data_IF_199422644002
#
_entry.id   IF_199422644002
#
_cell.length_a   1.000
_cell.length_b   1.000
_cell.length_c   1.000
_cell.angle_alpha   90.00
_cell.angle_beta   90.00
_cell.angle_gamma   90.00
#
_symmetry.space_group_name_H-M   'P 1'
#
loop_
_entity.id
_entity.type
_entity.pdbx_description
1 polymer ?
#
# COMPACT_ATOMS: atom_id res chain seq x y z
N UNK A 1 -24.56 35.19 4.07
CA UNK A 1 -25.28 34.10 2.96
C UNK A 1 -24.37 34.17 1.81
N UNK A 2 -24.02 33.26 1.20
CA UNK A 2 -22.98 33.70 -0.19
C UNK A 2 -24.21 33.61 -1.32
N UNK A 3 -24.54 34.73 -2.28
CA UNK A 3 -25.03 34.88 -3.06
C UNK A 3 -26.05 33.55 -4.21
N UNK A 4 -24.22 32.17 -3.47
CA UNK A 4 -25.12 31.29 -4.51
C UNK A 4 -25.44 29.99 -3.48
N UNK A 5 -25.65 30.57 -2.06
CA UNK A 5 -26.02 29.65 -1.44
C UNK A 5 -28.13 29.53 -1.58
N UNK A 6 -28.04 31.11 -1.74
CA UNK A 6 -29.44 31.58 -1.59
C UNK A 6 -30.62 31.47 -3.04
N UNK A 7 -29.42 31.49 -4.53
CA UNK A 7 -30.05 31.28 -5.41
C UNK A 7 -29.98 30.09 -6.43
N UNK A 8 -28.83 29.16 -5.38
CA UNK A 8 -29.14 27.77 -5.86
C UNK A 8 -29.15 26.42 -4.72
N UNK A 9 -28.75 26.81 -3.86
CA UNK A 9 -29.01 25.43 -2.81
C UNK A 9 -30.24 25.61 -2.28
N UNK A 10 -30.54 27.39 -1.76
CA UNK A 10 -32.19 27.23 -1.44
C UNK A 10 -33.10 26.73 -2.54
N UNK A 11 -32.74 27.24 -3.67
CA UNK A 11 -34.00 26.88 -4.78
C UNK A 11 -34.01 25.52 -4.67
N UNK A 12 -32.99 24.65 -4.41
CA UNK A 12 -33.13 23.18 -4.64
C UNK A 12 -33.00 22.38 -3.43
N UNK A 13 -33.71 23.10 -2.24
CA UNK A 13 -33.27 22.17 -1.08
C UNK A 13 -34.52 21.36 -0.61
N UNK A 14 -35.79 21.54 -1.04
CA UNK A 14 -36.84 20.69 -1.22
C UNK A 14 -36.56 19.63 -2.19
N UNK A 15 -35.76 19.84 -3.07
CA UNK A 15 -35.75 18.62 -4.31
C UNK A 15 -34.52 17.57 -3.56
N UNK A 16 -34.68 16.36 -3.61
CA UNK A 16 -33.95 15.36 -3.56
C UNK A 16 -33.13 14.75 -4.70
N UNK A 17 -32.00 14.45 -4.30
CA UNK A 17 -30.99 13.67 -5.45
C UNK A 17 -30.52 12.49 -5.24
N UNK A 18 -30.72 11.52 -5.74
CA UNK A 18 -29.80 10.34 -5.65
C UNK A 18 -28.36 10.01 -6.39
N UNK A 19 -28.11 11.23 -7.10
CA UNK A 19 -26.44 11.24 -7.93
C UNK A 19 -25.87 12.18 -7.78
N UNK A 20 -24.97 12.45 -7.61
CA UNK A 20 -23.91 13.81 -8.21
C UNK A 20 -24.21 14.50 -9.86
N UNK A 21 -24.67 13.40 -10.94
CA UNK A 21 -25.47 13.74 -12.17
C UNK A 21 -26.33 14.96 -11.98
N UNK A 22 -27.38 14.09 -11.27
CA UNK A 22 -28.62 15.20 -11.03
C UNK A 22 -28.33 16.57 -10.10
N UNK A 23 -27.33 16.35 -9.63
CA UNK A 23 -26.93 17.72 -9.40
C UNK A 23 -26.74 18.88 -9.63
N UNK A 24 -25.49 18.09 -10.89
CA UNK A 24 -25.21 18.64 -11.62
C UNK A 24 -25.92 19.28 -12.95
N UNK A 25 -27.14 18.52 -13.25
CA UNK A 25 -27.64 18.89 -13.92
C UNK A 25 -28.72 20.08 -13.30
N UNK A 26 -29.29 19.92 -12.39
CA UNK A 26 -30.37 20.79 -11.89
C UNK A 26 -29.31 22.20 -11.14
N UNK A 27 -28.33 21.85 -10.99
CA UNK A 27 -27.41 23.37 -10.46
C UNK A 27 -27.52 23.92 -11.79
N UNK A 28 -27.22 23.43 -13.16
CA UNK A 28 -26.69 24.38 -14.45
C UNK A 28 -27.37 25.56 -14.78
N UNK A 29 -28.82 25.18 -14.65
CA UNK A 29 -29.79 26.12 -15.20
C UNK A 29 -29.73 27.12 -13.94
N UNK A 30 -29.61 27.09 -12.89
CA UNK A 30 -29.50 28.06 -12.27
C UNK A 30 -28.55 28.97 -11.83
N UNK A 31 -27.09 28.29 -12.17
CA UNK A 31 -26.02 29.43 -12.65
C UNK A 31 -26.03 29.64 -13.73
N UNK A 32 -26.55 29.34 -14.66
CA UNK A 32 -26.64 30.13 -15.86
C UNK A 32 -27.42 31.59 -15.63
N UNK A 33 -28.84 31.14 -14.66
CA UNK A 33 -29.44 32.85 -14.30
C UNK A 33 -29.12 33.43 -13.36
N UNK A 34 -27.88 32.76 -12.51
CA UNK A 34 -27.11 33.20 -11.52
C UNK A 34 -26.31 34.70 -12.35
N UNK A 35 -25.47 33.70 -13.47
CA UNK A 35 -24.51 34.96 -13.71
C UNK A 35 -24.89 35.79 -15.09
N UNK A 36 -25.94 35.82 -15.88
CA UNK A 36 -26.81 36.29 -16.17
C UNK A 36 -27.26 37.61 -16.18
N UNK A 37 -27.80 37.22 -14.53
CA UNK A 37 -28.65 38.57 -13.78
C UNK A 37 -27.81 39.98 -14.07
N UNK A 38 -28.10 40.98 -14.08
CA UNK A 38 -27.59 41.97 -14.01
C UNK A 38 -27.52 42.26 -12.58
N UNK A 39 -26.32 43.14 -12.41
CA UNK A 39 -26.35 43.01 -10.85
C UNK A 39 -26.70 44.91 -10.89
N UNK A 40 -27.62 44.98 -9.84
CA UNK A 40 -28.12 46.15 -9.43
C UNK A 40 -27.53 47.51 -8.94
N UNK A 41 -25.79 47.05 -8.76
CA UNK A 41 -25.32 48.39 -8.40
C UNK A 41 -24.54 48.86 -9.91
N UNK A 42 -24.53 47.66 -10.53
CA UNK A 42 -23.15 47.59 -11.47
C UNK A 42 -23.89 47.78 -12.87
N UNK A 43 -25.40 47.51 -13.19
CA UNK A 43 -26.25 47.69 -14.19
C UNK A 43 -25.77 46.60 -15.43
N UNK A 44 -24.29 45.52 -14.84
CA UNK A 44 -24.04 44.25 -15.68
C UNK A 44 -24.51 43.27 -15.27
N UNK A 45 -24.53 42.05 -15.77
CA UNK A 45 -24.07 40.56 -15.16
C UNK A 45 -22.86 40.40 -14.62
N UNK A 46 -22.64 38.93 -14.42
CA UNK A 46 -21.45 38.61 -13.76
C UNK A 46 -21.33 37.86 -15.51
N UNK A 47 -21.64 37.65 -15.92
CA UNK A 47 -21.06 36.89 -17.58
C UNK A 47 -20.70 38.09 -18.41
N UNK A 48 -21.04 39.34 -18.35
CA UNK A 48 -20.89 40.50 -19.51
C UNK A 48 -19.63 41.17 -18.48
N UNK A 49 -19.23 40.73 -17.02
CA UNK A 49 -18.11 41.41 -16.61
C UNK A 49 -16.95 40.07 -16.84
N UNK A 50 -16.93 39.19 -16.69
CA UNK A 50 -16.09 37.93 -17.65
C UNK A 50 -15.70 38.19 -18.63
N UNK A 51 -16.81 38.49 -19.59
CA UNK A 51 -15.99 38.43 -21.13
C UNK A 51 -15.16 39.98 -21.46
N UNK A 52 -16.09 40.91 -20.59
CA UNK A 52 -15.13 42.28 -20.85
C UNK A 52 -14.25 42.60 -20.37
N UNK A 53 -13.36 41.67 -19.02
CA UNK A 53 -12.72 42.07 -18.11
C UNK A 53 -11.79 40.44 -17.89
N UNK A 54 -12.26 39.91 -17.19
CA UNK A 54 -11.87 39.04 -16.69
C UNK A 54 -10.94 37.93 -17.94
N UNK A 55 -12.17 37.55 -19.29
CA UNK A 55 -11.69 36.36 -20.07
C UNK A 55 -9.98 37.19 -20.95
N UNK A 56 -10.09 38.62 -20.71
CA UNK A 56 -8.71 38.68 -21.19
C UNK A 56 -7.48 38.58 -20.50
N UNK A 57 -7.37 38.51 -19.43
CA UNK A 57 -6.40 38.14 -18.40
C UNK A 57 -6.32 36.70 -18.03
N UNK A 58 -7.30 36.10 -17.98
CA UNK A 58 -6.98 34.19 -18.13
C UNK A 58 -6.01 33.95 -18.85
N UNK A 59 -5.00 32.67 -17.94
CA UNK A 59 -4.32 32.00 -18.95
C UNK A 59 -4.84 31.02 -19.43
N UNK A 60 -4.45 30.31 -20.59
CA UNK A 60 -4.74 28.81 -20.99
C UNK A 60 -4.69 28.30 -20.37
N UNK A 61 -6.16 27.52 -20.09
CA UNK A 61 -6.10 26.02 -19.91
C UNK A 61 -4.85 25.26 -19.84
N UNK A 62 -4.13 25.15 -18.53
CA UNK A 62 -3.50 24.12 -18.44
C UNK A 62 -3.15 22.80 -18.92
N UNK A 63 -2.59 21.86 -19.94
CA UNK A 63 -2.71 20.96 -20.74
C UNK A 63 -2.65 19.51 -20.63
N UNK A 64 -2.28 19.65 -18.66
CA UNK A 64 -2.40 18.47 -17.53
C UNK A 64 -3.78 19.04 -16.26
N UNK A 65 -4.84 18.49 -16.56
CA UNK A 65 -5.83 18.90 -15.24
C UNK A 65 -5.03 18.49 -14.21
N UNK A 66 -5.05 19.58 -12.90
CA UNK A 66 -4.97 19.39 -11.75
C UNK A 66 -4.72 18.29 -10.96
N UNK A 67 -3.53 17.66 -10.16
CA UNK A 67 -3.11 16.30 -9.64
C UNK A 67 -3.39 16.59 -8.09
N UNK A 68 -3.84 16.09 -7.89
CA UNK A 68 -3.87 16.38 -6.09
C UNK A 68 -2.85 15.51 -5.36
N UNK A 69 -2.18 16.04 -4.97
CA UNK A 69 -0.78 15.24 -4.13
C UNK A 69 -0.67 15.44 -2.75
N UNK A 70 -1.11 14.35 -2.10
CA UNK A 70 -0.72 14.39 -0.46
C UNK A 70 0.76 13.51 0.20
N UNK A 71 0.73 14.24 1.30
CA UNK A 71 1.95 14.43 1.85
C UNK A 71 1.94 13.21 3.29
N UNK A 72 3.27 11.98 3.21
CA UNK A 72 2.92 11.93 4.47
C UNK A 72 4.63 11.97 4.85
N UNK A 73 4.79 11.63 5.82
CA UNK A 73 6.09 11.62 6.60
C UNK A 73 6.36 10.19 6.89
N UNK A 74 7.65 9.82 6.35
CA UNK A 74 8.48 8.61 6.59
C UNK A 74 9.75 8.13 7.25
N UNK A 75 10.00 6.89 7.18
CA UNK A 75 11.76 6.93 7.78
C UNK A 75 11.93 5.68 6.79
N UNK A 76 13.33 6.10 6.58
CA UNK A 76 13.61 4.59 4.74
C UNK A 76 14.29 4.11 6.13
N UNK A 77 13.94 2.60 5.81
CA UNK A 77 14.09 1.57 6.82
C UNK A 77 15.60 0.83 6.51
N UNK A 78 15.85 -0.16 7.10
CA UNK A 78 17.29 -0.65 6.53
C UNK A 78 17.64 -1.11 5.43
N UNK A 79 16.48 -1.43 4.71
CA UNK A 79 16.29 -2.45 3.40
C UNK A 79 16.56 -1.67 2.24
N UNK A 80 16.69 -0.42 2.57
CA UNK A 80 16.36 1.16 1.86
C UNK A 80 15.15 1.51 0.89
N UNK A 81 14.24 1.36 1.87
CA UNK A 81 12.89 1.27 1.27
C UNK A 81 11.89 2.02 2.14
N UNK A 82 11.14 3.41 1.51
CA UNK A 82 9.95 3.38 2.17
C UNK A 82 8.77 3.14 1.76
N UNK A 83 7.40 3.25 2.79
CA UNK A 83 6.67 2.50 2.69
C UNK A 83 5.59 3.18 2.94
N UNK A 84 4.47 3.52 1.51
CA UNK A 84 3.53 3.77 1.36
C UNK A 84 2.33 2.56 0.95
N UNK A 85 0.91 2.76 1.83
CA UNK A 85 -0.16 1.87 1.69
C UNK A 85 0.46 0.45 1.75
N UNK A 86 1.27 0.06 2.30
CA UNK A 86 1.57 -1.41 2.50
C UNK A 86 2.59 -1.55 0.63
N UNK A 87 2.86 -0.90 0.54
CA UNK A 87 4.01 -1.04 -0.98
C UNK A 87 5.62 -0.27 -0.70
N UNK A 88 6.86 -0.82 -0.55
CA UNK A 88 7.84 -0.41 -0.62
C UNK A 88 8.38 0.35 -1.74
N UNK A 89 8.71 1.80 -1.79
CA UNK A 89 9.61 2.25 -2.69
C UNK A 89 11.11 2.36 -2.29
N UNK A 90 12.04 2.18 -3.33
CA UNK A 90 13.34 2.03 -2.79
C UNK A 90 13.87 3.76 -2.94
N UNK A 91 14.79 4.09 -1.93
CA UNK A 91 15.66 4.95 -2.05
C UNK A 91 17.13 5.12 -2.09
N UNK A 92 17.89 6.38 -2.26
CA UNK A 92 19.36 5.62 -2.01
C UNK A 92 19.80 5.23 -0.98
N UNK A 93 20.34 4.56 -0.80
CA UNK A 93 20.98 3.65 0.33
C UNK A 93 21.79 4.76 1.75
N UNK A 94 22.08 5.69 1.25
CA UNK A 94 22.87 6.47 2.39
C UNK A 94 21.71 7.29 2.74
N UNK A 95 20.76 6.97 2.80
CA UNK A 95 19.49 7.44 3.52
C UNK A 95 18.52 6.46 4.39
N UNK A 96 19.20 5.68 4.31
CA UNK A 96 18.79 4.45 5.00
C UNK A 96 18.45 5.32 7.06
N UNK A 97 18.09 4.81 7.53
CA UNK A 97 17.40 5.04 8.49
C UNK A 97 17.09 7.33 8.94
N UNK A 98 17.37 7.70 7.99
CA UNK A 98 16.92 9.21 7.91
C UNK A 98 15.24 9.12 7.49
N UNK A 99 14.93 10.44 8.14
CA UNK A 99 13.52 10.81 8.22
C UNK A 99 13.24 11.59 7.06
N UNK A 100 12.25 11.58 5.77
CA UNK A 100 11.66 11.80 4.86
C UNK A 100 10.46 12.29 4.54
N UNK A 101 10.13 12.47 3.56
CA UNK A 101 9.07 12.92 3.34
C UNK A 101 8.40 12.26 1.90
N UNK A 102 7.11 11.78 2.36
CA UNK A 102 6.52 11.03 0.54
C UNK A 102 5.12 11.96 0.22
N UNK A 103 5.57 12.55 -0.71
CA UNK A 103 4.62 12.98 -1.91
C UNK A 103 3.74 12.43 -2.94
N UNK A 104 3.18 12.15 -2.89
CA UNK A 104 2.15 10.87 -3.57
C UNK A 104 0.81 11.62 -4.40
N UNK A 105 0.38 10.95 -5.59
CA UNK A 105 -0.62 11.19 -6.11
C UNK A 105 -1.32 10.22 -6.19
N UNK A 106 -2.11 10.30 -7.43
CA UNK A 106 -2.87 8.92 -8.47
C UNK A 106 -1.87 7.86 -8.75
N UNK A 107 -0.74 8.55 -9.82
CA UNK A 107 0.39 7.72 -10.41
C UNK A 107 1.66 7.58 -9.75
N UNK A 108 2.08 8.71 -8.88
CA UNK A 108 3.24 8.86 -8.51
C UNK A 108 3.24 8.90 -7.26
N UNK A 109 5.09 8.35 -6.67
CA UNK A 109 5.16 8.89 -5.31
C UNK A 109 6.37 9.06 -5.41
N UNK A 110 7.08 10.54 -4.93
CA UNK A 110 8.07 10.81 -4.73
C UNK A 110 8.27 11.32 -3.12
N UNK A 111 10.02 10.89 -3.61
CA UNK A 111 10.69 11.15 -2.05
C UNK A 111 11.43 12.34 -2.01
N UNK A 112 11.12 13.40 -0.61
CA UNK A 112 11.74 14.21 -0.47
C UNK A 112 12.67 14.07 0.37
N UNK A 113 14.24 14.81 0.68
CA UNK A 113 14.63 14.71 1.74
C UNK A 113 15.43 16.93 2.25
N UNK A 114 14.42 16.93 3.49
CA UNK A 114 14.95 18.11 3.55
C UNK A 114 14.43 19.40 2.12
N UNK A 115 13.59 19.11 1.45
CA UNK A 115 12.57 20.08 0.11
C UNK A 115 13.30 19.36 -1.10
N UNK A 116 14.76 18.89 -0.65
CA UNK A 116 15.27 17.77 -2.61
C UNK A 116 14.21 16.37 -2.62
N UNK A 117 13.72 16.74 -3.68
CA UNK A 117 13.58 15.33 -4.33
C UNK A 117 15.16 14.26 -4.21
N UNK A 118 14.54 13.11 -3.92
CA UNK A 118 15.33 12.19 -3.70
C UNK A 118 15.52 10.82 -4.32
N UNK A 119 14.09 10.83 -4.78
CA UNK A 119 13.81 9.67 -5.39
C UNK A 119 12.32 9.74 -6.03
N UNK A 120 11.52 9.18 -7.53
CA UNK A 120 9.95 9.28 -7.95
C UNK A 120 9.99 7.71 -8.69
N UNK A 121 8.97 7.20 -8.17
CA UNK A 121 8.35 6.61 -8.96
C UNK A 121 6.95 6.38 -9.34
N UNK A 122 6.26 5.54 -10.64
CA UNK A 122 5.02 4.94 -10.78
C UNK A 122 4.42 4.44 -9.48
N UNK A 123 3.64 4.74 -8.90
CA UNK A 123 2.62 4.60 -7.93
C UNK A 123 1.77 2.73 -7.99
N UNK A 124 2.09 2.12 -7.12
CA UNK A 124 1.70 0.50 -7.43
C UNK A 124 0.60 -0.11 -5.97
N UNK A 125 -0.31 -0.02 -6.36
CA UNK A 125 -0.90 -0.24 -5.27
C UNK A 125 -0.98 -1.90 -4.23
N UNK A 126 0.19 -2.80 -5.39
CA UNK A 126 0.29 -4.14 -4.90
C UNK A 126 0.48 -4.21 -3.65
N UNK A 127 0.08 -4.40 -2.32
CA UNK A 127 0.81 -4.70 -1.08
C UNK A 127 1.21 -5.84 -1.06
N UNK A 128 2.61 -5.41 -0.28
CA UNK A 128 3.83 -6.46 0.06
C UNK A 128 4.61 -6.51 -0.76
N UNK A 129 4.96 -6.06 -1.98
CA UNK A 129 5.66 -5.67 -3.24
C UNK A 129 6.57 -4.64 -3.28
N UNK A 130 7.15 -4.21 -3.85
CA UNK A 130 8.44 -3.30 -3.94
C UNK A 130 9.09 -3.01 -5.17
N UNK A 131 8.91 -1.77 -5.45
CA UNK A 131 9.68 -0.97 -6.86
C UNK A 131 10.73 -0.25 -6.22
N UNK A 132 11.64 -1.30 -6.85
CA UNK A 132 12.92 -0.94 -6.74
C UNK A 132 13.88 -0.30 -7.99
N UNK A 133 14.92 0.87 -8.11
CA UNK A 133 15.74 1.00 -8.70
C UNK A 133 17.20 0.45 -8.43
N UNK A 134 17.68 0.23 -9.42
CA UNK A 134 19.10 -0.24 -9.26
C UNK A 134 20.30 0.53 -8.90
N UNK A 135 20.22 1.97 -9.49
CA UNK A 135 21.00 3.27 -9.06
C UNK A 135 20.57 3.30 -7.63
N UNK A 136 20.09 3.22 -6.44
CA UNK A 136 19.82 3.70 -5.54
C UNK A 136 20.17 2.19 -4.21
N UNK A 137 20.92 1.22 -4.99
CA UNK A 137 21.53 0.45 -3.86
C UNK A 137 22.81 0.97 -4.25
N UNK A 138 23.56 0.79 -2.83
CA UNK A 138 25.05 0.75 -2.43
C UNK A 138 25.93 -0.11 -4.15
N UNK A 139 27.43 0.55 -3.79
CA UNK A 139 27.84 -0.36 -4.78
C UNK A 139 28.53 -1.33 -3.81
N UNK A 140 28.86 -1.28 -2.85
CA UNK A 140 29.82 -2.01 -1.47
C UNK A 140 28.25 -3.57 -1.12
N UNK A 141 27.31 -3.18 -1.50
CA UNK A 141 26.41 -4.22 -1.35
C UNK A 141 26.44 -5.40 -2.40
N UNK A 142 27.14 -4.85 -3.14
CA UNK A 142 27.79 -5.77 -4.33
C UNK A 142 28.65 -7.01 -3.43
N UNK A 143 29.45 -6.09 -2.32
CA UNK A 143 30.58 -7.10 -1.44
C UNK A 143 30.41 -7.03 0.33
N UNK A 144 29.91 -6.25 0.97
CA UNK A 144 29.57 -6.34 2.54
C UNK A 144 28.97 -5.16 3.18
N UNK A 145 28.06 -5.27 3.68
CA UNK A 145 27.66 -4.21 4.62
C UNK A 145 26.82 -4.81 6.50
N UNK A 146 26.83 -4.11 7.09
CA UNK A 146 26.55 -4.12 8.53
C UNK A 146 25.59 -5.32 9.21
N UNK A 147 24.42 -5.43 7.68
CA UNK A 147 23.19 -6.24 8.25
C UNK A 147 23.61 -7.26 6.91
N UNK A 148 24.31 -8.42 6.97
CA UNK A 148 24.63 -9.83 6.24
C UNK A 148 23.27 -10.28 6.77
N UNK A 149 22.76 -11.25 5.72
CA UNK A 149 21.84 -12.49 5.64
C UNK A 149 22.40 -13.36 6.57
N UNK A 150 23.52 -13.47 6.59
CA UNK A 150 24.34 -14.51 7.59
C UNK A 150 24.03 -14.03 9.35
N UNK A 151 24.04 -13.01 9.78
CA UNK A 151 24.04 -12.27 10.61
C UNK A 151 22.35 -12.11 11.31
N UNK A 152 21.01 -11.99 10.13
CA UNK A 152 20.17 -12.32 10.66
C UNK A 152 19.75 -13.99 10.98
N UNK A 153 20.40 -14.57 10.20
CA UNK A 153 20.04 -16.39 10.37
C UNK A 153 20.77 -16.12 11.33
N UNK A 154 21.94 -15.99 11.82
CA UNK A 154 22.42 -16.57 13.47
C UNK A 154 21.46 -15.75 14.25
N UNK A 155 20.69 -14.74 13.94
CA UNK A 155 20.29 -14.16 15.45
C UNK A 155 19.04 -14.67 15.40
N UNK A 156 18.36 -15.60 14.38
CA UNK A 156 16.98 -16.27 14.01
C UNK A 156 17.18 -17.69 14.75
N UNK A 157 18.81 -18.26 14.71
CA UNK A 157 18.86 -19.28 15.60
C UNK A 157 18.92 -19.62 16.94
N UNK A 158 19.04 -17.91 17.40
CA UNK A 158 19.33 -18.04 18.80
C UNK A 158 17.19 -17.87 19.43
N UNK A 159 16.27 -17.73 18.38
CA UNK A 159 14.83 -18.29 18.61
C UNK A 159 14.95 -19.51 18.33
N UNK A 160 15.12 -20.00 17.61
CA UNK A 160 15.23 -21.72 16.99
C UNK A 160 15.75 -22.30 15.56
N UNK A 161 15.61 -23.50 15.12
CA UNK A 161 16.21 -24.08 14.24
C UNK A 161 15.28 -23.32 13.09
N UNK A 162 13.82 -23.88 12.98
CA UNK A 162 12.56 -23.23 12.23
C UNK A 162 12.49 -21.73 11.89
N UNK A 163 12.66 -20.82 12.98
CA UNK A 163 12.84 -19.93 12.72
C UNK A 163 13.99 -19.11 11.59
N UNK A 164 15.23 -19.94 11.82
CA UNK A 164 16.35 -19.51 11.10
C UNK A 164 15.92 -19.93 9.96
N UNK A 165 15.44 -20.67 9.29
CA UNK A 165 15.34 -21.54 8.30
C UNK A 165 14.04 -20.73 7.20
N UNK A 166 13.05 -20.49 8.13
CA UNK A 166 12.04 -19.45 7.83
C UNK A 166 12.64 -17.63 7.30
N UNK A 167 13.73 -17.38 8.12
CA UNK A 167 14.73 -16.21 7.96
C UNK A 167 15.23 -16.16 6.62
N UNK A 168 16.35 -17.30 6.74
CA UNK A 168 16.83 -17.77 5.20
C UNK A 168 15.98 -17.58 3.93
N UNK A 169 14.70 -18.31 4.27
CA UNK A 169 13.75 -18.57 3.06
C UNK A 169 12.88 -16.97 2.57
N UNK A 170 12.72 -16.29 3.58
CA UNK A 170 12.15 -14.45 3.11
C UNK A 170 13.32 -14.01 2.35
N UNK A 171 14.46 -14.35 2.64
CA UNK A 171 15.61 -13.76 1.72
C UNK A 171 15.68 -13.99 0.49
N UNK A 172 16.15 -16.02 0.34
CA UNK A 172 16.34 -16.49 -0.63
C UNK A 172 15.18 -16.36 -1.98
N UNK A 173 14.10 -16.33 -1.48
CA UNK A 173 12.66 -16.22 -2.30
C UNK A 173 12.34 -15.10 -3.07
N UNK A 174 13.37 -13.85 -2.91
CA UNK A 174 13.02 -13.07 -3.23
C UNK A 174 14.32 -12.76 -4.39
N UNK A 175 14.19 -11.69 -5.54
CA UNK A 175 15.07 -11.33 -6.64
C UNK A 175 16.39 -10.52 -5.47
N UNK A 176 16.41 -9.87 -4.41
CA UNK A 176 17.34 -9.34 -3.56
C UNK A 176 17.10 -9.83 -2.15
N UNK A 177 17.78 -10.40 -1.75
CA UNK A 177 17.65 -10.88 -0.03
C UNK A 177 17.36 -9.28 0.82
N UNK A 178 17.63 -8.27 0.68
CA UNK A 178 17.57 -7.64 1.32
C UNK A 178 16.01 -6.74 1.69
N UNK A 179 15.12 -7.41 0.16
CA UNK A 179 13.84 -7.19 0.52
C UNK A 179 13.05 -8.29 1.02
N UNK A 180 14.04 -8.94 1.49
CA UNK A 180 13.27 -9.80 2.99
C UNK A 180 14.26 -9.63 4.57
N UNK A 181 14.67 -8.61 4.65
CA UNK A 181 15.25 -7.82 5.91
C UNK A 181 14.34 -7.38 6.77
N UNK A 182 13.34 -6.53 6.24
CA UNK A 182 11.65 -5.61 6.76
C UNK A 182 11.29 -7.31 7.03
N UNK A 183 10.94 -8.24 6.84
CA UNK A 183 9.80 -9.57 7.06
C UNK A 183 10.94 -10.32 7.85
N UNK A 184 12.31 -10.60 7.81
CA UNK A 184 12.70 -11.34 9.06
C UNK A 184 13.12 -10.74 9.98
N UNK A 185 13.09 -9.19 10.11
CA UNK A 185 13.31 -8.63 11.59
C UNK A 185 11.70 -8.81 12.31
N UNK A 186 11.15 -8.86 11.12
CA UNK A 186 9.66 -8.37 11.80
C UNK A 186 9.29 -9.79 12.53
N UNK A 187 9.27 -10.78 11.88
CA UNK A 187 9.57 -11.83 12.85
C UNK A 187 10.20 -11.90 14.08
N UNK A 188 11.89 -11.80 13.91
CA UNK A 188 12.45 -11.45 15.71
C UNK A 188 11.87 -11.02 16.36
N UNK A 189 11.50 -9.60 16.16
CA UNK A 189 10.53 -9.52 16.96
C UNK A 189 8.95 -9.52 17.41
N UNK A 190 8.54 -10.59 16.67
CA UNK A 190 7.16 -11.54 17.52
C UNK A 190 8.25 -12.50 18.52
N UNK A 191 9.91 -12.92 18.60
CA UNK A 191 10.16 -13.72 19.61
C UNK A 191 10.62 -12.42 20.59
N UNK A 192 10.03 -11.39 20.41
CA UNK A 192 9.98 -10.96 22.00
C UNK A 192 9.18 -11.27 23.40
N UNK A 193 10.00 -11.53 24.42
CA UNK A 193 9.58 -12.25 25.60
C UNK A 193 7.83 -11.76 25.97
N UNK A 194 7.91 -10.39 25.67
CA UNK A 194 6.67 -9.40 25.99
C UNK A 194 5.45 -9.34 24.79
N UNK A 195 5.62 -10.21 23.67
CA UNK A 195 4.84 -10.74 22.61
C UNK A 195 3.92 -11.70 22.64
N UNK A 196 5.30 -12.79 22.42
CA UNK A 196 5.06 -14.07 21.71
C UNK A 196 5.83 -15.30 22.59
N UNK A 197 6.90 -14.80 22.67
CA UNK A 197 8.19 -15.79 23.43
C UNK A 197 8.56 -16.33 22.04
N UNK A 198 10.18 -16.81 22.73
CA UNK A 198 10.79 -17.61 21.44
C UNK A 198 10.21 -18.91 20.93
N UNK A 199 9.14 -19.79 22.27
CA UNK A 199 9.42 -21.22 21.61
C UNK A 199 7.75 -20.94 20.77
N UNK A 200 7.21 -20.39 21.12
CA UNK A 200 5.78 -19.86 20.64
C UNK A 200 6.19 -19.54 18.78
N UNK A 201 7.08 -19.06 19.02
CA UNK A 201 7.19 -18.37 17.53
C UNK A 201 8.05 -19.27 16.90
N UNK A 202 9.31 -20.12 17.19
CA UNK A 202 9.57 -21.04 16.47
C UNK A 202 8.83 -22.33 16.13
N UNK A 203 7.62 -22.74 16.90
CA UNK A 203 6.48 -23.29 16.23
C UNK A 203 5.60 -23.25 14.93
N UNK A 204 5.37 -21.40 15.51
CA UNK A 204 4.47 -20.88 14.19
C UNK A 204 5.60 -20.76 13.23
N UNK A 205 6.91 -21.29 12.88
CA UNK A 205 7.35 -20.73 11.89
C UNK A 205 8.03 -22.33 11.37
N UNK A 206 7.83 -23.07 11.90
CA UNK A 206 7.96 -24.79 11.56
C UNK A 206 6.26 -24.83 10.81
N UNK A 207 5.25 -24.09 11.57
CA UNK A 207 4.46 -24.89 10.66
C UNK A 207 4.31 -24.11 9.81
N UNK A 208 4.81 -22.83 9.30
CA UNK A 208 4.83 -21.89 8.21
C UNK A 208 5.31 -22.57 7.03
N UNK A 209 6.80 -22.98 7.64
CA UNK A 209 7.73 -23.62 6.94
C UNK A 209 6.62 -25.12 6.42
N UNK A 210 6.19 -25.62 6.94
CA UNK A 210 5.45 -26.99 6.50
C UNK A 210 4.49 -26.77 5.45
N UNK A 211 3.49 -25.76 5.83
CA UNK A 211 2.36 -25.02 4.86
C UNK A 211 3.38 -24.23 3.65
N UNK A 212 4.74 -23.84 3.56
CA UNK A 212 5.04 -23.29 2.46
C UNK A 212 4.48 -21.92 2.35
N UNK A 213 4.57 -21.09 3.36
CA UNK A 213 3.54 -20.08 3.57
C UNK A 213 4.43 -19.01 4.32
N UNK A 214 5.59 -19.00 4.11
CA UNK A 214 6.85 -17.73 3.91
C UNK A 214 6.38 -16.56 3.91
N UNK A 215 5.78 -15.84 4.92
CA UNK A 215 5.69 -14.63 5.07
C UNK A 215 5.73 -13.94 6.43
N UNK A 216 5.83 -12.86 7.01
CA UNK A 216 5.58 -12.22 8.05
C UNK A 216 4.28 -12.50 8.44
N UNK A 217 3.43 -12.24 7.68
CA UNK A 217 1.84 -11.89 7.87
C UNK A 217 1.35 -13.25 7.90
N UNK A 218 1.86 -14.63 7.38
CA UNK A 218 1.54 -15.77 7.45
C UNK A 218 2.03 -16.42 9.34
N UNK A 219 3.18 -16.10 9.69
CA UNK A 219 3.78 -16.29 11.07
C UNK A 219 3.15 -15.74 11.86
N UNK A 220 2.40 -14.34 11.97
CA UNK A 220 1.58 -13.48 12.73
C UNK A 220 0.62 -13.65 12.83
N UNK A 221 -0.25 -14.41 11.64
CA UNK A 221 -1.68 -14.93 11.68
C UNK A 221 -2.02 -16.11 11.96
N UNK A 222 -1.08 -17.35 12.12
CA UNK A 222 -0.62 -18.32 13.00
C UNK A 222 -0.78 -18.29 14.62
N UNK A 223 0.12 -17.42 14.66
CA UNK A 223 0.29 -16.88 16.56
C UNK A 223 -1.12 -16.12 16.90
N UNK A 224 -1.89 -15.27 15.93
CA UNK A 224 -2.79 -14.43 16.32
C UNK A 224 -3.56 -15.58 16.75
N UNK A 225 -4.26 -16.60 15.36
CA UNK A 225 -5.07 -17.30 15.89
C UNK A 225 -4.36 -19.07 16.69
N UNK A 226 -3.54 -18.96 17.38
CA UNK A 226 -3.27 -20.21 18.44
C UNK A 226 -2.46 -21.07 17.19
N UNK A 227 -2.75 -21.54 15.75
CA UNK A 227 -2.40 -22.19 15.29
C UNK A 227 -1.32 -23.31 15.05
N UNK A 228 0.09 -22.54 16.21
CA UNK A 228 0.98 -23.23 16.39
C UNK A 228 1.04 -24.76 17.22
N UNK A 229 0.08 -25.10 17.56
CA UNK A 229 0.02 -26.03 18.35
C UNK A 229 -1.46 -26.87 17.69
N UNK A 230 -1.80 -26.49 16.82
CA UNK A 230 -3.04 -27.19 16.08
C UNK A 230 -2.72 -28.65 15.20
N UNK A 231 -2.34 -29.35 16.44
CA UNK A 231 -2.13 -30.98 16.08
C UNK A 231 -2.90 -31.33 13.99
N UNK A 232 -2.23 -32.10 13.58
CA UNK A 232 -3.00 -32.20 12.04
C UNK A 232 -3.91 -33.48 13.13
N UNK A 233 -5.04 -33.12 12.56
CA UNK A 233 -6.33 -34.14 12.55
C UNK A 233 -5.77 -34.16 10.93
N UNK A 234 -4.92 -35.39 10.83
CA UNK A 234 -4.72 -36.28 9.74
C UNK A 234 -6.44 -36.48 9.48
N UNK A 235 -7.36 -35.77 8.59
CA UNK A 235 -8.08 -36.71 7.63
C UNK A 235 -7.98 -38.01 7.43
N UNK A 236 -7.09 -38.89 8.27
CA UNK A 236 -7.53 -40.65 7.76
C UNK A 236 -8.21 -40.60 6.89
N UNK A 237 -7.92 -39.97 5.34
CA UNK A 237 -8.67 -40.59 4.38
C UNK A 237 -8.75 -42.34 4.85
N UNK A 238 -9.63 -42.68 5.78
CA UNK A 238 -10.19 -43.94 5.94
C UNK A 238 -10.75 -44.37 4.77
N UNK A 239 -9.85 -45.85 4.47
CA UNK A 239 -10.27 -46.38 2.96
C UNK A 239 -11.46 -45.89 2.62
N UNK A 240 -12.55 -45.18 1.78
CA UNK A 240 -13.32 -45.01 1.30
C UNK A 240 -14.46 -46.87 1.29
N UNK A 241 -15.43 -46.46 1.80
CA UNK A 241 -16.21 -47.81 2.14
C UNK A 241 -16.14 -48.43 0.53
N UNK A 242 -15.76 -49.65 0.52
CA UNK A 242 -16.47 -50.62 -0.59
C UNK A 242 -17.68 -50.26 -1.28
N UNK A 243 -18.20 -49.87 -2.07
CA UNK A 243 -19.88 -49.93 -2.53
C UNK A 243 -19.68 -50.57 -3.92
N UNK A 244 -20.70 -51.35 -3.92
CA UNK A 244 -21.30 -52.09 -4.97
C UNK A 244 -21.45 -51.13 -6.57
N UNK A 245 -21.34 -49.71 -6.27
CA UNK A 245 -21.72 -48.47 -7.13
C UNK A 245 -20.45 -48.52 -8.01
N UNK A 246 -19.49 -48.64 -7.34
CA UNK A 246 -17.82 -48.32 -7.87
C UNK A 246 -17.66 -49.43 -8.88
N UNK A 247 -17.97 -48.66 -10.28
CA UNK A 247 -18.02 -49.82 -11.85
C UNK A 247 -16.50 -49.53 -12.45
N UNK A 248 -15.47 -50.44 -12.14
CA UNK A 248 -14.29 -50.35 -12.70
C UNK A 248 -13.90 -50.23 -14.16
N UNK A 249 -12.90 -49.66 -14.39
CA UNK A 249 -12.69 -49.90 -15.81
C UNK A 249 -13.03 -50.57 -17.06
N UNK A 250 -13.49 -51.90 -16.84
CA UNK A 250 -13.83 -52.73 -17.36
C UNK A 250 -15.08 -52.55 -18.00
N UNK A 251 -16.08 -51.60 -16.62
CA UNK A 251 -17.25 -51.49 -17.21
C UNK A 251 -17.52 -50.69 -18.92
N UNK A 252 -16.76 -49.66 -19.12
CA UNK A 252 -16.50 -49.54 -20.47
C UNK A 252 -16.13 -49.93 -21.87
N UNK A 253 -16.79 -51.03 -22.07
CA UNK A 253 -16.52 -51.22 -23.52
C UNK A 253 -17.05 -50.90 -24.60
#
# INVERSE_FOLDING_TARGET
>A
MLLAERWILAALRHRPFTSLAQVQEAVKPLLEKLNTRPMRKLGKSRWELFEQVEKAALRALPARPYELAFWKKARVNIDYHVELEGHGYSVPYTLVGKPVELRHTEGCVEVFLGGRRVASHVRSQQKGRFTTQAEHMPASHRQHAEWTPSRLIRWAEGVGPSCAKLVEELMTRRPHPQQGFRSALGVLRLADEKKYGKPRVEKACARALRHRAVSYKSVLAILQHRLEDADEKTDEKGALPEHENVRGAHYYH
#
